data_IF_251797367928
#
_entry.id   IF_251797367928
#
_cell.length_a   1.000
_cell.length_b   1.000
_cell.length_c   1.000
_cell.angle_alpha   90.00
_cell.angle_beta   90.00
_cell.angle_gamma   90.00
#
_symmetry.space_group_name_H-M   'P 1'
#
loop_
_entity.id
_entity.type
_entity.pdbx_description
1 polymer ?
#
# COMPACT_ATOMS: atom_id res chain seq x y z
N UNK A 1 18.18 36.39 22.94
CA UNK A 1 18.59 35.03 23.22
C UNK A 1 17.88 34.07 24.23
N UNK A 2 17.07 34.67 25.86
CA UNK A 2 16.23 33.77 26.01
C UNK A 2 15.21 32.54 25.35
N UNK A 3 14.14 33.10 24.50
CA UNK A 3 13.37 32.86 23.66
C UNK A 3 13.76 31.93 22.73
N UNK A 4 15.15 31.77 22.18
CA UNK A 4 15.56 30.79 21.08
C UNK A 4 15.77 29.81 22.08
N UNK A 5 16.83 30.14 22.97
CA UNK A 5 17.26 28.51 23.52
C UNK A 5 15.67 27.87 24.44
N UNK A 6 14.86 28.49 24.70
CA UNK A 6 13.26 27.63 25.25
C UNK A 6 13.13 26.85 23.84
N UNK A 7 12.64 27.67 22.99
CA UNK A 7 12.11 27.57 21.64
C UNK A 7 12.62 26.16 21.24
N UNK A 8 14.40 26.12 21.38
CA UNK A 8 15.26 25.17 20.77
C UNK A 8 14.64 24.03 21.97
N UNK A 9 14.63 24.35 23.06
CA UNK A 9 14.45 22.82 23.87
C UNK A 9 12.83 22.21 23.56
N UNK A 10 12.28 23.13 23.88
CA UNK A 10 10.92 22.68 22.94
C UNK A 10 10.58 21.54 22.31
N UNK A 11 11.38 21.97 20.93
CA UNK A 11 11.49 21.45 19.66
C UNK A 11 12.15 20.31 20.14
N UNK A 12 13.41 19.85 21.10
CA UNK A 12 14.25 18.57 21.30
C UNK A 12 12.97 17.82 22.16
N UNK A 13 12.37 18.47 23.16
CA UNK A 13 11.33 17.81 24.10
C UNK A 13 10.23 17.10 22.90
N UNK A 14 9.93 17.39 22.00
CA UNK A 14 8.70 17.48 20.90
C UNK A 14 9.39 16.15 20.30
N UNK A 15 10.81 16.15 19.61
CA UNK A 15 11.35 15.25 18.99
C UNK A 15 11.70 13.89 19.56
N UNK A 16 11.98 14.09 21.13
CA UNK A 16 12.24 12.73 21.60
C UNK A 16 10.80 12.30 22.39
N UNK A 17 9.24 13.01 22.63
CA UNK A 17 8.27 12.24 22.42
C UNK A 17 7.70 11.86 21.59
N UNK A 18 8.42 12.33 20.38
CA UNK A 18 7.64 11.67 19.34
C UNK A 18 8.39 10.62 18.22
N UNK A 19 9.70 9.91 19.02
CA UNK A 19 10.26 8.68 18.72
C UNK A 19 9.49 7.26 18.32
N UNK A 20 8.56 7.37 19.66
CA UNK A 20 7.76 6.31 19.59
C UNK A 20 6.99 6.04 18.26
N UNK A 21 6.93 6.60 17.62
CA UNK A 21 5.59 7.60 15.94
C UNK A 21 6.66 6.91 15.45
N UNK A 22 8.24 7.41 15.08
CA UNK A 22 8.75 6.84 14.32
C UNK A 22 9.24 5.41 14.20
N UNK A 23 9.48 5.04 15.12
CA UNK A 23 9.65 3.29 15.18
C UNK A 23 8.13 2.89 15.09
N UNK A 24 6.92 2.87 15.28
CA UNK A 24 5.88 2.79 14.75
C UNK A 24 5.61 2.90 13.42
N UNK A 25 5.77 3.88 12.64
CA UNK A 25 5.64 4.05 11.47
C UNK A 25 7.09 3.26 10.40
N UNK A 26 8.19 3.25 10.90
CA UNK A 26 9.16 2.35 10.02
C UNK A 26 8.56 0.75 10.47
N UNK A 27 8.79 0.71 11.59
CA UNK A 27 7.90 -0.92 12.08
C UNK A 27 7.10 -1.49 10.63
N UNK A 28 5.67 -0.60 10.62
CA UNK A 28 4.70 -0.99 9.90
C UNK A 28 5.21 -0.91 8.12
N UNK A 29 6.22 -0.14 7.96
CA UNK A 29 6.67 -0.24 6.58
C UNK A 29 7.69 -1.14 6.23
N UNK A 30 8.52 -1.16 7.29
CA UNK A 30 9.41 -2.58 7.64
C UNK A 30 8.64 -3.91 7.02
N UNK A 31 7.46 -4.40 8.03
CA UNK A 31 6.97 -5.39 8.16
C UNK A 31 6.31 -5.71 6.54
N UNK A 32 5.53 -4.66 5.84
CA UNK A 32 5.24 -4.56 4.50
C UNK A 32 6.02 -4.63 3.41
N UNK A 33 7.22 -4.72 3.79
CA UNK A 33 8.48 -5.14 2.75
C UNK A 33 8.05 -6.90 2.11
N UNK A 34 8.63 -7.14 0.79
CA UNK A 34 8.55 -8.35 0.56
C UNK A 34 9.48 -9.44 1.17
N UNK A 35 9.51 -10.09 2.00
CA UNK A 35 10.07 -11.19 2.64
C UNK A 35 10.41 -10.92 3.94
N UNK A 36 9.84 -9.44 4.73
CA UNK A 36 9.57 -9.53 6.02
C UNK A 36 8.61 -9.50 6.67
N UNK A 37 7.18 -10.10 5.88
CA UNK A 37 5.97 -10.68 6.35
C UNK A 37 6.45 -12.24 6.82
N UNK A 38 7.70 -12.88 6.04
CA UNK A 38 7.87 -14.01 6.03
C UNK A 38 8.08 -14.84 7.60
N UNK A 39 7.52 -14.37 8.43
CA UNK A 39 7.18 -15.39 9.92
C UNK A 39 5.59 -16.23 9.77
N UNK A 40 5.21 -15.50 8.60
CA UNK A 40 3.73 -16.00 8.43
C UNK A 40 4.12 -17.84 7.31
N UNK A 41 3.20 -19.07 7.75
CA UNK A 41 3.47 -19.79 6.98
C UNK A 41 2.64 -19.49 6.16
N UNK A 42 2.28 -19.05 5.63
CA UNK A 42 0.70 -19.14 4.34
C UNK A 42 1.11 -17.98 3.60
N UNK A 43 2.16 -17.73 2.91
CA UNK A 43 2.56 -16.27 1.72
C UNK A 43 1.80 -17.15 0.63
N UNK A 44 1.33 -16.47 -0.19
CA UNK A 44 1.42 -16.84 -1.59
C UNK A 44 1.87 -15.38 -2.51
N UNK A 45 2.21 -16.16 -3.78
CA UNK A 45 2.50 -14.84 -4.59
C UNK A 45 2.01 -15.39 -6.43
N UNK A 46 1.45 -14.35 -7.02
CA UNK A 46 1.04 -14.30 -8.13
C UNK A 46 1.25 -13.40 -8.97
N UNK A 47 1.88 -13.78 -9.95
CA UNK A 47 2.32 -12.82 -10.75
C UNK A 47 0.97 -12.19 -12.08
N UNK A 48 0.90 -11.05 -12.58
CA UNK A 48 -0.06 -10.73 -13.43
C UNK A 48 0.62 -9.90 -14.57
N UNK A 49 0.39 -10.48 -15.59
CA UNK A 49 0.71 -9.15 -16.62
C UNK A 49 -0.49 -9.18 -17.63
N UNK A 50 0.03 -8.14 -18.64
CA UNK A 50 -0.91 -7.04 -18.87
C UNK A 50 -0.29 -7.45 -20.68
N UNK A 51 -1.18 -8.34 -21.38
CA UNK A 51 -0.40 -8.52 -22.66
C UNK A 51 -1.76 -7.80 -23.50
N UNK A 52 -3.07 -6.80 -22.92
CA UNK A 52 -3.57 -6.29 -23.69
C UNK A 52 -2.89 -4.66 -24.33
N UNK A 53 -3.82 -4.17 -25.35
CA UNK A 53 -2.81 -3.00 -25.85
C UNK A 53 -3.05 -1.42 -24.51
N UNK A 54 -3.88 -1.80 -23.64
CA UNK A 54 -4.72 -0.73 -22.82
C UNK A 54 -4.01 -0.87 -21.23
N UNK A 55 -4.20 0.23 -20.98
CA UNK A 55 -4.06 0.18 -19.16
C UNK A 55 -5.32 0.21 -18.68
N UNK A 56 -4.84 -0.94 -17.97
CA UNK A 56 -6.14 -1.70 -17.08
C UNK A 56 -5.81 -1.61 -15.61
N UNK A 57 -6.98 -1.59 -14.56
CA UNK A 57 -7.21 -1.55 -13.08
C UNK A 57 -7.13 -2.92 -12.93
N UNK A 58 -6.11 -3.12 -12.13
CA UNK A 58 -6.40 -4.62 -11.27
C UNK A 58 -6.41 -4.41 -9.84
N UNK A 59 -7.99 -5.45 -9.61
CA UNK A 59 -8.16 -5.56 -8.27
C UNK A 59 -8.17 -6.90 -7.61
N UNK A 60 -7.01 -7.45 -6.77
CA UNK A 60 -6.63 -8.88 -5.97
C UNK A 60 -8.01 -9.01 -5.61
N UNK A 61 -8.45 -10.36 -5.70
CA UNK A 61 -10.26 -10.58 -4.70
C UNK A 61 -10.44 -11.86 -4.09
N UNK A 62 -10.94 -11.89 -3.05
CA UNK A 62 -10.93 -13.23 -2.57
C UNK A 62 -12.18 -13.36 -1.23
N UNK A 63 -12.78 -14.53 -1.55
CA UNK A 63 -14.16 -14.79 -0.26
C UNK A 63 -13.54 -15.39 0.67
N UNK A 64 -13.74 -14.63 1.52
CA UNK A 64 -13.63 -14.70 2.73
C UNK A 64 -14.72 -14.82 3.85
N UNK A 65 -15.13 -16.55 4.61
CA UNK A 65 -16.36 -16.18 5.52
C UNK A 65 -17.34 -16.10 4.93
N UNK A 66 -17.59 -16.03 3.14
CA UNK A 66 -18.74 -16.21 2.75
C UNK A 66 -18.68 -15.62 1.76
N UNK A 67 -18.00 -13.83 2.32
CA UNK A 67 -18.19 -12.88 1.72
C UNK A 67 -17.25 -12.32 0.67
N UNK A 68 -17.05 -11.36 -0.42
CA UNK A 68 -16.41 -10.97 -0.96
C UNK A 68 -15.69 -10.15 -0.32
N UNK A 69 -14.43 -9.94 -0.63
CA UNK A 69 -13.16 -9.10 -0.29
C UNK A 69 -11.99 -8.36 -1.12
N UNK A 70 -11.91 -7.26 -1.23
CA UNK A 70 -10.75 -6.95 -1.53
C UNK A 70 -9.14 -7.39 -0.93
N UNK A 71 -7.94 -8.04 -1.54
CA UNK A 71 -6.86 -8.09 -0.62
C UNK A 71 -5.81 -6.68 -1.50
N UNK A 72 -5.98 -6.28 -0.14
CA UNK A 72 -4.86 -5.10 0.16
C UNK A 72 -3.27 -5.28 -0.17
N UNK A 73 -2.73 -4.76 -0.81
CA UNK A 73 -1.30 -4.64 -1.44
C UNK A 73 -0.39 -4.05 -0.71
N UNK A 74 -0.51 -4.27 0.71
CA UNK A 74 0.52 -3.06 1.52
C UNK A 74 1.34 -1.91 1.61
N UNK A 75 2.33 -2.20 0.26
CA UNK A 75 2.88 -1.11 -0.14
C UNK A 75 2.50 -0.56 -1.60
N UNK A 76 1.52 -0.67 -1.46
CA UNK A 76 0.44 -0.15 -2.59
C UNK A 76 0.07 1.25 -2.69
N UNK A 77 -0.33 2.56 -3.62
CA UNK A 77 -0.53 3.30 -3.66
C UNK A 77 -2.37 3.21 -3.36
N UNK A 78 -2.72 2.10 -4.07
CA UNK A 78 -4.07 1.64 -4.13
C UNK A 78 -4.26 0.58 -3.63
N UNK A 79 -5.46 0.42 -2.75
CA UNK A 79 -6.15 -0.75 -2.35
C UNK A 79 -7.14 -1.34 -3.33
N UNK A 80 -7.54 -0.85 -4.37
CA UNK A 80 -7.85 -1.39 -5.63
C UNK A 80 -7.95 -0.81 -6.74
N UNK A 81 -7.97 -0.70 -7.91
CA UNK A 81 -7.58 -1.09 -9.27
C UNK A 81 -6.56 0.05 -9.29
N UNK A 82 -5.53 -1.09 -9.15
CA UNK A 82 -4.15 -0.63 -9.37
C UNK A 82 -3.52 -0.54 -10.95
N UNK A 83 -3.18 0.40 -11.53
CA UNK A 83 -2.75 0.50 -12.97
C UNK A 83 -1.70 -0.09 -13.23
N UNK A 84 -2.26 -1.01 -14.30
CA UNK A 84 -1.22 -2.16 -14.62
C UNK A 84 -1.30 -1.36 -16.25
N UNK A 85 0.05 -0.87 -16.78
CA UNK A 85 -0.21 -0.98 -18.19
C UNK A 85 0.22 -1.72 -19.03
N UNK A 86 -0.03 -1.61 -20.52
CA UNK A 86 0.12 -2.60 -21.50
C UNK A 86 1.58 -3.42 -21.59
N UNK A 87 1.99 -4.13 -21.33
CA UNK A 87 3.28 -5.17 -21.35
C UNK A 87 3.63 -4.74 -20.09
N UNK A 88 2.95 -4.23 -19.46
CA UNK A 88 3.14 -4.52 -17.84
C UNK A 88 2.96 -6.16 -16.97
N UNK A 89 3.94 -5.69 -15.58
CA UNK A 89 2.93 -7.35 -14.18
C UNK A 89 3.40 -6.27 -13.04
N UNK A 90 2.10 -6.84 -12.48
CA UNK A 90 2.54 -7.00 -11.34
C UNK A 90 2.62 -8.14 -10.27
N UNK A 91 3.50 -8.08 -9.03
CA UNK A 91 3.44 -9.07 -8.57
C UNK A 91 1.94 -9.05 -7.24
N UNK A 92 0.85 -9.66 -7.12
CA UNK A 92 0.54 -10.06 -5.80
C UNK A 92 0.21 -10.88 -5.05
N UNK A 93 0.56 -10.14 -3.59
CA UNK A 93 1.35 -11.15 -2.67
C UNK A 93 -0.39 -10.94 -1.96
N UNK A 94 -0.80 -12.09 -1.31
CA UNK A 94 -1.92 -12.80 -0.30
C UNK A 94 -1.69 -13.89 0.00
N UNK A 95 -2.00 -13.73 1.59
CA UNK A 95 -2.18 -15.00 2.66
C UNK A 95 -3.37 -16.25 2.44
N UNK A 96 -2.44 -17.29 2.19
CA UNK A 96 -3.13 -18.46 1.50
C UNK A 96 -4.17 -19.22 2.61
N UNK A 97 -4.12 -18.70 3.97
CA UNK A 97 -5.31 -19.26 4.98
C UNK A 97 -6.14 -18.46 5.33
N UNK A 98 -6.06 -17.01 5.69
CA UNK A 98 -7.17 -16.58 5.85
C UNK A 98 -7.98 -15.48 4.57
N UNK A 99 -6.89 -15.14 3.58
CA UNK A 99 -7.16 -14.72 2.56
C UNK A 99 -6.71 -15.34 0.88
N UNK A 100 -7.41 -16.35 0.85
CA UNK A 100 -6.81 -17.15 -0.10
C UNK A 100 -7.35 -16.40 -1.50
N UNK A 101 -6.22 -15.98 -2.54
CA UNK A 101 -7.14 -15.58 -4.24
C UNK A 101 -8.22 -16.62 -4.46
N UNK A 102 -9.10 -15.51 -4.58
CA UNK A 102 -10.12 -16.20 -5.99
C UNK A 102 -10.21 -15.85 -6.99
N UNK A 103 -9.56 -14.66 -7.07
CA UNK A 103 -9.01 -14.00 -8.69
C UNK A 103 -9.10 -12.69 -8.92
N UNK A 104 -8.83 -11.93 -10.07
CA UNK A 104 -8.34 -10.43 -10.19
C UNK A 104 -9.95 -9.92 -11.04
N UNK A 105 -10.47 -9.07 -10.31
CA UNK A 105 -10.92 -8.04 -11.16
C UNK A 105 -10.66 -7.06 -12.27
N UNK A 106 -10.49 -6.92 -13.21
CA UNK A 106 -9.83 -6.29 -14.33
C UNK A 106 -10.90 -5.11 -14.92
N UNK A 107 -10.43 -3.56 -14.38
CA UNK A 107 -11.70 -2.95 -14.94
C UNK A 107 -10.93 -1.98 -15.73
N UNK A 108 -12.00 -1.27 -16.36
CA UNK A 108 -11.35 -0.16 -17.57
C UNK A 108 -11.62 0.80 -16.95
N UNK A 109 -11.36 2.24 -16.81
CA UNK A 109 -11.22 3.46 -16.42
C UNK A 109 -12.74 3.73 -15.94
N UNK A 110 -13.91 3.59 -16.98
CA UNK A 110 -15.37 3.32 -16.95
C UNK A 110 -15.74 2.62 -16.36
N UNK A 111 -15.28 1.80 -15.47
CA UNK A 111 -15.91 0.94 -14.41
C UNK A 111 -16.73 -0.46 -15.48
N UNK A 112 -16.47 -0.74 -16.34
CA UNK A 112 -16.53 -1.96 -17.09
C UNK A 112 -15.64 -2.87 -16.64
N UNK A 113 -15.99 -4.17 -15.65
CA UNK A 113 -15.14 -5.23 -14.86
C UNK A 113 -15.64 -6.22 -15.25
N UNK A 114 -14.24 -6.74 -15.55
CA UNK A 114 -14.35 -8.66 -16.11
C UNK A 114 -13.63 -9.52 -14.63
N UNK A 115 -13.17 -10.72 -15.10
CA UNK A 115 -12.88 -11.39 -13.72
C UNK A 115 -11.65 -12.20 -14.39
N UNK A 116 -10.44 -11.99 -14.36
CA UNK A 116 -9.16 -13.41 -14.54
C UNK A 116 -9.48 -14.04 -13.34
N UNK A 117 -9.95 -15.43 -13.57
CA UNK A 117 -9.97 -16.35 -12.64
C UNK A 117 -8.80 -16.76 -12.25
N UNK A 118 -8.45 -17.05 -11.26
CA UNK A 118 -7.16 -18.06 -10.54
C UNK A 118 -7.43 -19.51 -10.70
N UNK A 119 -6.14 -19.78 -11.79
CA UNK A 119 -6.38 -21.05 -11.86
C UNK A 119 -4.92 -21.72 -11.24
N UNK A 120 -4.84 -21.51 -10.17
CA UNK A 120 -3.66 -21.72 -9.35
C UNK A 120 -2.05 -21.64 -9.90
N UNK A 121 -2.07 -20.92 -10.93
CA UNK A 121 -0.68 -20.94 -11.70
C UNK A 121 0.20 -19.18 -11.26
N UNK A 122 1.24 -19.62 -11.32
CA UNK A 122 2.20 -18.55 -10.59
C UNK A 122 1.99 -17.53 -11.29
N UNK A 123 1.81 -17.04 -12.55
CA UNK A 123 1.61 -16.21 -13.99
C UNK A 123 0.13 -15.88 -14.24
N UNK A 124 -0.83 -15.22 -14.04
CA UNK A 124 -1.68 -15.02 -14.88
C UNK A 124 -1.40 -13.82 -15.90
N UNK A 125 -1.76 -14.49 -17.19
CA UNK A 125 -2.01 -13.29 -17.92
C UNK A 125 -2.91 -12.91 -19.07
N UNK A 126 -3.56 -12.19 -19.31
CA UNK A 126 -4.62 -12.01 -20.34
C UNK A 126 -4.01 -10.75 -21.15
N UNK A 127 -4.70 -11.42 -22.54
CA UNK A 127 -4.29 -10.14 -24.13
C UNK A 127 -5.75 -9.63 -24.82
N UNK A 128 -6.59 -9.97 -24.16
CA UNK A 128 -7.88 -9.58 -24.89
C UNK A 128 -8.84 -9.55 -23.71
N UNK A 129 -9.20 -8.03 -22.91
CA UNK A 129 -10.32 -7.63 -22.05
C UNK A 129 -11.95 -8.09 -21.93
N UNK A 130 -11.97 -8.17 -23.41
CA UNK A 130 -13.49 -8.26 -23.84
C UNK A 130 -13.85 -10.04 -23.62
N UNK A 131 -12.49 -10.69 -23.68
CA UNK A 131 -13.04 -12.59 -23.78
C UNK A 131 -12.94 -12.66 -22.39
N UNK A 132 -12.53 -11.95 -21.42
CA UNK A 132 -12.47 -12.66 -20.18
C UNK A 132 -14.44 -12.64 -19.22
N UNK A 133 -14.66 -13.08 -18.60
CA UNK A 133 -16.05 -13.59 -18.01
C UNK A 133 -16.33 -12.16 -17.25
N UNK A 134 -17.52 -11.36 -17.56
CA UNK A 134 -17.86 -10.47 -16.64
C UNK A 134 -18.17 -11.08 -15.16
N UNK A 135 -17.40 -9.47 -14.15
CA UNK A 135 -17.73 -9.73 -13.22
C UNK A 135 -18.89 -9.67 -12.35
N UNK A 136 -19.04 -10.31 -11.12
CA UNK A 136 -19.81 -10.39 -10.51
C UNK A 136 -20.78 -9.22 -9.84
N UNK A 137 -21.43 -8.93 -9.48
CA UNK A 137 -22.27 -7.67 -8.87
C UNK A 137 -22.21 -7.34 -7.21
N UNK A 138 -21.64 -8.51 -6.53
CA UNK A 138 -21.43 -8.80 -5.29
C UNK A 138 -19.91 -8.08 -5.22
N UNK A 139 -19.02 -8.30 -5.77
CA UNK A 139 -17.62 -8.03 -5.96
C UNK A 139 -17.33 -6.74 -6.38
N UNK A 140 -18.39 -6.16 -7.33
CA UNK A 140 -18.55 -4.76 -8.63
C UNK A 140 -18.64 -3.45 -7.01
N UNK A 141 -19.89 -4.30 -5.96
CA UNK A 141 -20.23 -3.59 -4.93
C UNK A 141 -19.39 -3.32 -4.02
N UNK A 142 -18.45 -4.49 -3.72
CA UNK A 142 -17.66 -4.92 -2.33
C UNK A 142 -15.97 -3.28 -2.88
N UNK A 143 -15.97 -3.55 -3.99
CA UNK A 143 -14.49 -2.92 -4.79
C UNK A 143 -15.15 -1.32 -4.84
N UNK A 144 -16.00 -1.12 -5.12
CA UNK A 144 -17.05 0.33 -5.04
C UNK A 144 -17.03 0.87 -3.66
N UNK A 145 -17.23 0.21 -2.77
CA UNK A 145 -17.40 0.74 -1.40
C UNK A 145 -15.71 0.73 -0.37
N UNK A 146 -14.88 0.29 -1.12
CA UNK A 146 -13.69 -0.11 -0.70
C UNK A 146 -13.05 1.38 -0.52
N UNK A 147 -11.80 2.02 0.17
CA UNK A 147 -11.62 3.07 -0.04
C UNK A 147 -10.46 2.62 -1.40
N UNK A 148 -10.20 3.91 -2.16
CA UNK A 148 -9.12 3.73 -3.47
C UNK A 148 -7.77 3.79 -3.02
N UNK A 149 -7.77 4.84 -1.95
CA UNK A 149 -6.13 5.09 -1.85
C UNK A 149 -5.73 4.53 -0.60
N UNK A 150 -4.61 3.85 -0.43
CA UNK A 150 -3.87 3.58 1.04
C UNK A 150 -3.38 4.78 1.51
N UNK A 151 -4.33 5.36 2.50
CA UNK A 151 -3.96 6.51 3.06
C UNK A 151 -2.96 6.49 4.16
N UNK A 152 -3.04 4.62 5.08
CA UNK A 152 -2.09 4.29 5.86
C UNK A 152 -0.55 4.79 5.32
N UNK A 153 -0.43 4.44 4.41
CA UNK A 153 0.83 4.41 4.02
C UNK A 153 1.34 5.88 4.25
N UNK A 154 0.59 7.00 3.42
CA UNK A 154 1.19 7.91 4.63
C UNK A 154 1.28 8.90 5.99
N UNK A 155 0.39 8.04 6.39
CA UNK A 155 0.27 8.48 7.58
C UNK A 155 1.47 7.76 8.45
N UNK A 156 1.99 6.43 8.47
CA UNK A 156 2.90 5.17 8.48
C UNK A 156 4.12 6.74 8.20
N UNK A 157 4.37 6.87 6.79
CA UNK A 157 5.40 7.82 6.36
C UNK A 157 6.00 8.97 6.89
N UNK A 158 4.29 9.63 7.51
CA UNK A 158 4.35 10.80 8.37
C UNK A 158 5.25 10.88 9.37
N UNK A 159 4.27 9.97 10.27
CA UNK A 159 5.03 9.60 11.95
C UNK A 159 6.64 9.03 11.77
N UNK A 160 7.34 8.14 10.89
CA UNK A 160 8.55 7.84 10.42
C UNK A 160 9.32 9.26 10.63
N UNK A 161 8.95 10.35 9.43
CA UNK A 161 9.85 11.60 9.33
C UNK A 161 9.57 12.71 10.48
N UNK A 162 8.44 12.92 11.59
CA UNK A 162 8.55 13.42 12.10
C UNK A 162 8.88 13.86 13.29
N UNK A 163 10.16 12.84 13.82
CA UNK A 163 10.70 12.89 14.34
C UNK A 163 12.05 13.25 14.36
N UNK A 164 12.04 12.73 12.87
CA UNK A 164 13.54 13.61 12.32
C UNK A 164 13.62 14.94 11.43
N UNK A 165 12.06 15.19 11.31
CA UNK A 165 11.92 16.81 10.94
C UNK A 165 12.28 17.68 12.20
N UNK A 166 11.84 17.10 13.39
CA UNK A 166 12.09 17.83 14.52
C UNK A 166 13.31 18.11 14.90
N UNK A 167 14.22 16.94 14.86
CA UNK A 167 15.45 16.87 15.37
C UNK A 167 16.30 17.54 13.93
N UNK A 168 16.04 17.39 12.88
CA UNK A 168 16.59 18.75 11.93
C UNK A 168 16.60 19.65 12.29
N UNK A 169 15.23 20.10 12.76
CA UNK A 169 14.81 21.81 12.57
C UNK A 169 15.90 22.22 14.39
N UNK A 170 15.70 21.22 15.14
CA UNK A 170 16.20 21.47 16.29
C UNK A 170 18.26 21.78 16.23
N UNK A 171 18.39 20.87 14.94
CA UNK A 171 19.92 21.11 14.69
C UNK A 171 20.18 22.69 14.29
N UNK A 172 19.24 23.33 13.14
CA UNK A 172 19.39 24.50 12.55
C UNK A 172 19.02 25.46 13.55
N UNK A 173 18.23 25.15 14.23
CA UNK A 173 18.21 26.16 15.32
C UNK A 173 19.42 26.22 16.32
N UNK A 174 19.96 25.29 16.72
CA UNK A 174 21.60 25.44 17.37
C UNK A 174 22.72 25.90 16.29
N UNK A 175 22.78 25.69 15.16
CA UNK A 175 23.57 26.59 14.15
C UNK A 175 23.26 27.63 14.06
N UNK A 176 22.20 28.52 14.50
CA UNK A 176 21.82 29.98 14.66
C UNK A 176 22.33 30.60 15.75
N UNK A 177 22.29 29.85 17.07
CA UNK A 177 22.61 30.18 18.50
C UNK A 177 23.53 30.26 18.58
N UNK A 178 24.51 29.33 17.99
CA UNK A 178 26.15 29.53 18.50
C UNK A 178 26.87 30.31 16.94
N UNK A 179 25.91 31.06 16.49
CA UNK A 179 26.70 32.73 15.47
C UNK A 179 26.15 33.45 15.90
N UNK A 180 25.83 33.93 16.92
CA UNK A 180 25.30 35.04 17.54
C UNK A 180 26.32 35.19 18.71
N UNK A 181 27.07 34.65 19.14
CA UNK A 181 28.08 34.57 20.14
C UNK A 181 29.91 34.70 19.13
#
# INVERSE_FOLDING_TARGET
MKAKKVFRLIVLLLALLSSPFACMGAGSIIFALPGMDNIGFFHGEVRVENHSPETLYITPITTTYAEPRIITQPLSLYYHDIPLKAGASLNITYDTADFPLAGIAICREKGDCHLLEYIQQETLTFSEFDALPPLDESWLATIQTAPKYNLQLFIFTGFALTPIALLALWWRLGKQVGSEE
#
